data_IF_239188178496
#
_entry.id   IF_239188178496
#
_cell.length_a   1.000
_cell.length_b   1.000
_cell.length_c   1.000
_cell.angle_alpha   90.00
_cell.angle_beta   90.00
_cell.angle_gamma   90.00
#
_symmetry.space_group_name_H-M   'P 1'
#
loop_
_entity.id
_entity.type
_entity.pdbx_description
1 polymer ?
#
# COMPACT_ATOMS: atom_id res chain seq x y z
N UNK A 1 23.59 6.00 2.79
CA UNK A 1 24.60 7.13 2.09
C UNK A 1 25.35 5.94 1.04
N UNK A 2 25.33 4.70 0.84
CA UNK A 2 25.92 3.91 0.06
C UNK A 2 25.35 4.51 -1.78
N UNK A 3 23.63 4.25 -1.29
CA UNK A 3 22.79 4.58 -2.36
C UNK A 3 23.16 6.28 -3.28
N UNK A 4 23.58 7.59 -2.46
CA UNK A 4 24.27 8.47 -2.59
C UNK A 4 25.82 8.14 -3.37
N UNK A 5 26.44 7.54 -2.40
CA UNK A 5 27.88 7.79 -3.01
C UNK A 5 27.85 6.67 -4.28
N UNK A 6 26.84 5.62 -4.80
CA UNK A 6 26.96 4.82 -6.37
C UNK A 6 26.48 5.91 -7.15
N UNK A 7 24.91 6.48 -6.88
CA UNK A 7 24.68 7.38 -8.01
C UNK A 7 25.88 8.80 -8.19
N UNK A 8 26.16 9.32 -7.20
CA UNK A 8 27.33 10.33 -7.30
C UNK A 8 28.82 9.87 -8.40
N UNK A 9 28.71 8.65 -8.25
CA UNK A 9 29.76 8.02 -8.79
C UNK A 9 30.16 7.98 -10.26
N UNK A 10 27.99 6.83 -10.12
CA UNK A 10 27.89 7.32 -11.83
C UNK A 10 28.06 7.65 -12.50
N UNK A 11 27.57 9.29 -12.12
CA UNK A 11 27.36 10.28 -12.59
C UNK A 11 28.57 11.29 -13.43
N UNK A 12 29.40 10.99 -12.21
CA UNK A 12 30.87 11.88 -12.31
C UNK A 12 31.70 11.04 -13.20
N UNK A 13 31.50 10.02 -13.40
CA UNK A 13 32.36 8.88 -14.08
C UNK A 13 31.78 8.71 -15.71
N UNK A 14 30.53 9.68 -15.83
CA UNK A 14 29.47 9.64 -16.97
C UNK A 14 29.21 8.04 -17.58
N UNK A 15 28.68 7.34 -16.72
CA UNK A 15 28.48 6.15 -16.69
C UNK A 15 26.92 5.73 -16.81
N UNK A 16 26.34 6.91 -16.41
CA UNK A 16 25.01 6.79 -16.61
C UNK A 16 24.36 8.72 -17.01
N UNK A 17 23.61 8.94 -17.73
CA UNK A 17 23.23 10.66 -18.58
C UNK A 17 22.72 11.18 -16.78
N UNK A 18 22.35 12.25 -16.92
CA UNK A 18 22.16 13.07 -16.13
C UNK A 18 20.49 12.48 -15.74
N UNK A 19 20.10 12.45 -14.96
CA UNK A 19 18.82 11.87 -14.56
C UNK A 19 17.40 13.20 -15.26
N UNK A 20 16.37 13.35 -15.48
CA UNK A 20 15.21 14.22 -15.69
C UNK A 20 15.42 14.51 -14.51
N UNK A 21 14.68 13.85 -13.58
CA UNK A 21 14.07 14.37 -12.16
C UNK A 21 15.64 14.55 -11.34
N UNK A 22 15.44 15.49 -10.22
CA UNK A 22 16.53 15.58 -9.17
C UNK A 22 15.86 14.57 -8.24
N UNK A 23 17.22 13.60 -7.80
CA UNK A 23 17.34 12.84 -7.09
C UNK A 23 17.76 13.63 -5.42
N UNK A 24 16.83 13.60 -4.34
CA UNK A 24 17.33 14.13 -2.94
C UNK A 24 17.49 13.44 -2.09
N UNK A 25 18.40 12.93 -1.39
CA UNK A 25 18.48 12.02 0.07
C UNK A 25 18.52 12.76 1.60
N UNK A 26 17.45 12.82 2.16
CA UNK A 26 17.29 13.23 3.69
C UNK A 26 17.44 12.52 4.65
N UNK A 27 17.83 12.39 5.41
CA UNK A 27 18.01 11.90 6.81
C UNK A 27 17.63 12.74 7.59
N UNK A 28 16.74 12.50 8.81
CA UNK A 28 15.71 13.36 9.47
C UNK A 28 15.50 12.56 10.91
N UNK A 29 15.58 13.16 11.68
CA UNK A 29 14.88 12.80 13.09
C UNK A 29 13.62 12.38 12.81
N UNK A 30 13.40 10.81 12.99
CA UNK A 30 11.87 10.00 12.59
C UNK A 30 10.84 10.70 13.96
N UNK A 31 10.07 11.25 13.80
CA UNK A 31 8.97 11.76 12.73
C UNK A 31 9.19 13.54 12.42
N UNK A 32 9.64 14.15 13.66
CA UNK A 32 10.03 15.28 13.47
C UNK A 32 10.51 15.98 12.28
N UNK A 33 11.74 15.68 11.73
CA UNK A 33 12.46 16.24 10.90
C UNK A 33 11.34 16.20 9.42
N UNK A 34 10.83 15.09 9.06
CA UNK A 34 9.85 15.09 8.26
C UNK A 34 8.67 15.86 7.86
N UNK A 35 7.91 15.99 9.11
CA UNK A 35 6.96 16.91 9.80
C UNK A 35 8.03 18.57 9.30
N UNK A 36 8.91 19.12 9.79
CA UNK A 36 9.17 20.21 9.42
C UNK A 36 10.14 20.61 7.72
N UNK A 37 10.16 19.30 7.00
CA UNK A 37 10.34 19.23 5.78
C UNK A 37 9.27 20.17 4.94
N UNK A 38 8.33 18.79 4.91
CA UNK A 38 7.01 19.04 4.38
C UNK A 38 6.32 20.25 5.27
N UNK A 39 6.17 20.83 6.00
CA UNK A 39 5.74 21.89 6.71
C UNK A 39 6.29 23.39 5.81
N UNK A 40 7.83 23.27 6.01
CA UNK A 40 8.64 24.74 5.88
C UNK A 40 9.27 24.64 4.57
N UNK A 41 9.02 23.54 3.33
CA UNK A 41 9.78 23.10 2.09
C UNK A 41 8.66 22.95 1.15
N UNK A 42 7.70 23.50 1.51
CA UNK A 42 6.42 22.77 0.17
C UNK A 42 7.49 23.65 -1.32
N UNK A 43 7.61 23.80 -1.40
CA UNK A 43 8.31 24.44 -2.91
C UNK A 43 9.42 23.36 -3.66
N UNK A 44 9.68 22.66 -2.53
CA UNK A 44 10.71 20.90 -2.48
C UNK A 44 9.19 19.98 -2.51
N UNK A 45 8.40 19.82 -1.74
CA UNK A 45 7.22 18.90 -1.31
C UNK A 45 6.36 19.00 -2.62
N UNK A 46 5.58 20.27 -2.84
CA UNK A 46 5.22 20.16 -4.15
C UNK A 46 5.50 19.91 -5.55
N UNK A 47 6.88 19.65 -5.93
CA UNK A 47 8.05 19.10 -7.04
C UNK A 47 8.28 17.78 -6.44
N UNK A 48 7.91 17.58 -5.28
CA UNK A 48 8.34 15.55 -5.18
C UNK A 48 7.27 14.80 -5.76
N UNK A 49 7.81 13.97 -7.09
CA UNK A 49 6.91 12.90 -8.04
C UNK A 49 6.50 11.79 -7.01
N UNK A 50 7.65 11.09 -6.08
CA UNK A 50 7.78 10.08 -5.54
C UNK A 50 8.58 9.94 -4.16
N UNK A 51 8.43 9.20 -3.17
CA UNK A 51 9.08 8.80 -2.12
C UNK A 51 9.54 7.49 -1.64
N UNK A 52 10.59 6.88 -2.00
CA UNK A 52 11.29 5.58 -1.21
C UNK A 52 11.70 5.98 0.15
N UNK A 53 10.55 5.33 1.47
CA UNK A 53 11.70 5.35 2.84
C UNK A 53 12.28 3.95 2.45
N UNK A 54 13.46 4.37 3.49
CA UNK A 54 14.08 3.23 3.40
C UNK A 54 14.60 3.21 4.91
N UNK A 55 13.81 2.44 6.18
CA UNK A 55 13.70 2.52 7.44
C UNK A 55 14.03 0.80 8.08
N UNK A 56 14.88 0.55 9.14
CA UNK A 56 15.03 -0.63 9.79
C UNK A 56 15.53 -1.31 8.46
N UNK A 57 16.62 -1.18 7.77
CA UNK A 57 17.38 -2.23 6.68
C UNK A 57 18.80 -2.39 6.57
N UNK A 58 18.45 -3.93 6.40
CA UNK A 58 20.11 -4.28 6.16
C UNK A 58 20.14 -5.38 7.34
N UNK A 59 19.13 -5.99 8.37
CA UNK A 59 19.08 -6.33 9.53
C UNK A 59 19.68 -7.93 8.75
N UNK A 60 20.28 -8.73 9.48
CA UNK A 60 20.67 -10.41 9.47
C UNK A 60 18.98 -11.44 9.57
N UNK A 61 18.54 -11.60 8.69
CA UNK A 61 17.50 -12.20 8.71
C UNK A 61 17.53 -13.36 9.96
N UNK A 62 18.28 -14.41 10.07
CA UNK A 62 18.85 -15.79 10.83
C UNK A 62 19.07 -15.05 12.42
N UNK A 63 19.69 -13.63 12.01
CA UNK A 63 20.16 -13.13 13.77
C UNK A 63 18.31 -12.43 14.23
N UNK A 64 17.89 -10.96 13.48
CA UNK A 64 16.98 -10.36 13.57
C UNK A 64 15.45 -11.16 13.90
N UNK A 65 15.34 -12.06 12.81
CA UNK A 65 13.83 -12.53 12.92
C UNK A 65 13.31 -12.12 11.74
N UNK A 66 13.68 -11.13 11.20
CA UNK A 66 12.95 -10.52 9.96
C UNK A 66 13.66 -10.37 8.86
N UNK A 67 12.60 -10.32 7.73
CA UNK A 67 12.76 -9.91 6.23
C UNK A 67 12.41 -8.76 5.52
N UNK A 68 13.39 -8.43 4.33
CA UNK A 68 12.97 -7.26 3.66
C UNK A 68 11.58 -7.19 3.39
N UNK A 69 10.35 -5.86 3.79
CA UNK A 69 9.40 -5.73 3.49
C UNK A 69 9.39 -4.45 2.70
N UNK A 70 8.32 -4.91 1.25
CA UNK A 70 8.18 -3.52 0.68
C UNK A 70 6.56 -3.08 0.99
N UNK A 71 6.29 -1.83 2.12
CA UNK A 71 5.14 -1.62 1.69
C UNK A 71 4.55 -0.52 1.35
N UNK A 72 3.70 -0.58 0.28
CA UNK A 72 2.86 0.23 -0.98
C UNK A 72 2.47 1.38 -0.68
N UNK A 73 2.09 2.49 -1.22
CA UNK A 73 1.28 3.51 -1.24
C UNK A 73 -0.09 3.01 -0.79
N UNK A 74 -0.74 3.46 -0.39
CA UNK A 74 -1.87 2.98 -0.03
C UNK A 74 -3.03 3.23 -1.07
N UNK A 75 -4.38 2.54 -1.38
CA UNK A 75 -4.82 2.07 -2.25
C UNK A 75 -6.10 3.46 -3.05
N UNK A 76 -5.65 4.53 -1.65
CA UNK A 76 -6.46 6.30 -1.66
C UNK A 76 -5.78 6.67 -3.10
N UNK A 77 -4.55 6.79 -3.74
CA UNK A 77 -3.13 6.71 -4.29
C UNK A 77 -2.95 6.06 -4.55
N UNK A 78 -3.32 5.87 -6.11
CA UNK A 78 -2.65 4.97 -7.35
C UNK A 78 -1.48 5.56 -8.03
N UNK A 79 -0.52 4.94 -8.16
CA UNK A 79 0.58 4.99 -8.32
C UNK A 79 1.58 3.73 -9.25
N UNK A 80 2.82 3.79 -10.16
CA UNK A 80 3.38 2.78 -10.99
C UNK A 80 4.80 2.36 -9.58
N UNK A 81 5.04 3.51 -8.58
CA UNK A 81 5.87 3.38 -8.06
C UNK A 81 5.98 2.15 -7.18
N UNK A 82 5.02 1.37 -6.86
CA UNK A 82 4.57 0.48 -6.06
C UNK A 82 5.42 -0.72 -7.35
N UNK A 83 5.10 -0.91 -8.08
CA UNK A 83 5.41 -2.29 -9.32
C UNK A 83 7.02 -1.84 -9.52
N UNK A 84 7.68 -0.09 -9.73
CA UNK A 84 8.90 -0.43 -10.13
C UNK A 84 9.63 -0.35 -8.89
N UNK A 85 9.54 -0.69 -7.55
CA UNK A 85 10.20 -0.97 -6.50
C UNK A 85 10.21 -2.43 -6.02
N UNK A 86 9.05 -3.14 -6.36
CA UNK A 86 8.84 -4.38 -6.57
C UNK A 86 9.84 -5.31 -7.54
N UNK A 87 9.63 -4.77 -8.51
CA UNK A 87 10.33 -5.38 -9.59
C UNK A 87 11.74 -5.49 -9.68
N UNK A 88 12.46 -4.59 -8.99
CA UNK A 88 13.72 -4.25 -8.36
C UNK A 88 14.31 -5.08 -7.21
N UNK A 89 12.82 -5.44 -6.41
CA UNK A 89 13.18 -6.17 -5.08
C UNK A 89 13.17 -7.44 -5.61
N UNK A 90 12.36 -7.50 -5.93
CA UNK A 90 12.05 -9.23 -6.39
C UNK A 90 13.60 -10.10 -7.61
N UNK A 91 14.06 -8.71 -8.35
CA UNK A 91 14.91 -9.10 -9.40
C UNK A 91 16.42 -9.51 -8.87
N UNK A 92 16.55 -8.41 -7.65
CA UNK A 92 17.45 -8.60 -7.06
C UNK A 92 17.69 -9.75 -5.77
N UNK A 93 16.79 -9.85 -5.50
CA UNK A 93 16.70 -10.99 -4.47
C UNK A 93 17.01 -12.36 -5.41
N UNK A 94 16.25 -12.74 -6.28
CA UNK A 94 17.12 -13.70 -7.52
C UNK A 94 18.77 -13.78 -7.84
N UNK A 95 19.50 -12.77 -7.11
CA UNK A 95 20.95 -12.38 -7.53
C UNK A 95 21.70 -13.23 -7.19
N UNK A 96 22.62 -14.09 -7.75
CA UNK A 96 23.52 -14.97 -7.79
C UNK A 96 24.15 -14.82 -6.54
N UNK A 97 24.52 -15.45 -5.34
CA UNK A 97 25.18 -14.59 -4.67
C UNK A 97 27.10 -14.59 -5.22
N UNK A 98 26.52 -13.40 -4.75
CA UNK A 98 28.75 -13.15 -4.47
C UNK A 98 29.29 -13.40 -3.32
N UNK A 99 30.30 -14.58 -3.50
CA UNK A 99 30.98 -14.92 -2.30
C UNK A 99 31.91 -13.81 -1.67
N UNK A 100 32.39 -12.89 -2.51
CA UNK A 100 33.19 -11.60 -1.67
C UNK A 100 32.65 -10.63 -1.24
N UNK A 101 31.09 -10.56 -1.05
CA UNK A 101 30.32 -9.53 -0.19
C UNK A 101 29.97 -10.15 1.33
N UNK A 102 30.61 -11.59 1.24
CA UNK A 102 30.10 -12.34 2.42
C UNK A 102 28.60 -12.45 2.85
N UNK A 103 28.00 -12.07 4.13
CA UNK A 103 27.23 -12.40 4.24
C UNK A 103 26.27 -13.20 4.66
N UNK A 104 24.61 -13.71 4.70
CA UNK A 104 24.23 -14.55 4.47
C UNK A 104 24.27 -15.50 3.55
N UNK A 105 24.05 -17.13 3.67
CA UNK A 105 23.99 -17.72 2.66
C UNK A 105 22.31 -17.92 2.19
N UNK A 106 21.81 -17.99 2.71
CA UNK A 106 20.28 -18.36 2.42
C UNK A 106 20.41 -17.43 1.17
N UNK A 107 18.59 -17.87 0.67
CA UNK A 107 18.28 -16.95 -0.23
C UNK A 107 17.76 -15.67 0.51
N UNK A 108 18.05 -14.27 -0.55
CA UNK A 108 17.41 -12.65 0.23
C UNK A 108 15.60 -13.48 0.77
N UNK A 109 15.16 -13.68 1.51
CA UNK A 109 13.70 -13.66 2.10
C UNK A 109 13.17 -12.25 2.12
N UNK A 110 11.99 -11.74 1.20
CA UNK A 110 11.15 -10.94 0.77
C UNK A 110 9.82 -10.55 0.96
N UNK A 111 9.10 -9.97 1.56
CA UNK A 111 7.62 -9.80 1.58
C UNK A 111 7.17 -8.68 0.64
N UNK A 112 5.97 -8.77 0.00
CA UNK A 112 4.80 -7.42 -0.07
C UNK A 112 3.37 -7.17 0.51
N UNK A 113 3.46 -6.12 1.32
CA UNK A 113 2.95 -5.90 2.39
C UNK A 113 1.54 -4.90 1.70
N UNK A 114 0.69 -4.67 2.44
CA UNK A 114 -0.32 -3.51 2.13
C UNK A 114 0.47 -2.28 2.89
N UNK A 115 -0.33 -1.22 2.48
CA UNK A 115 -0.34 -0.14 3.11
C UNK A 115 0.03 -0.25 4.63
N UNK A 116 1.33 1.00 5.27
CA UNK A 116 0.85 1.41 6.54
C UNK A 116 1.59 2.41 6.87
N UNK A 117 1.29 3.27 7.84
CA UNK A 117 1.63 4.23 8.51
C UNK A 117 2.77 4.40 9.21
N UNK A 118 3.64 3.19 9.32
CA UNK A 118 4.59 2.51 10.20
C UNK A 118 5.68 3.77 9.84
N UNK A 119 5.87 4.25 9.34
CA UNK A 119 7.54 5.31 9.09
C UNK A 119 7.00 6.65 8.03
N UNK A 120 7.89 7.12 8.46
CA UNK A 120 7.90 8.48 7.62
C UNK A 120 7.16 9.06 6.45
N UNK A 121 7.11 7.83 5.47
CA UNK A 121 6.42 7.77 4.08
C UNK A 121 4.84 8.49 4.02
N UNK A 122 4.42 7.34 4.91
CA UNK A 122 2.81 7.98 4.91
C UNK A 122 2.42 9.34 5.38
N UNK A 123 3.29 10.26 5.86
CA UNK A 123 3.37 11.92 5.94
C UNK A 123 3.37 12.22 4.15
N UNK A 124 3.48 11.64 3.42
CA UNK A 124 3.95 11.92 2.20
C UNK A 124 2.52 11.43 1.36
N UNK A 125 1.98 10.48 1.89
CA UNK A 125 0.99 9.93 0.64
C UNK A 125 -0.76 10.18 1.45
N UNK A 126 -0.51 11.28 2.43
CA UNK A 126 -1.29 11.71 3.32
C UNK A 126 -2.56 13.11 2.03
N UNK A 127 -3.92 12.35 1.78
CA UNK A 127 -4.16 12.92 0.93
C UNK A 127 -4.37 14.25 0.74
N UNK A 128 -3.79 15.50 1.44
CA UNK A 128 -3.76 16.53 1.43
C UNK A 128 -2.28 16.84 0.92
N UNK A 129 -0.92 16.27 0.80
CA UNK A 129 -0.01 16.30 0.15
C UNK A 129 -0.36 15.40 -1.25
N UNK A 130 -0.41 13.87 -1.19
CA UNK A 130 -0.78 13.72 -2.55
C UNK A 130 0.55 13.32 -3.38
N UNK A 131 1.36 12.63 -2.40
CA UNK A 131 2.73 12.15 -2.92
C UNK A 131 2.83 10.67 -3.01
N UNK A 132 3.03 10.02 -4.04
CA UNK A 132 3.14 8.54 -4.01
C UNK A 132 4.45 8.39 -2.81
N UNK A 133 4.10 7.59 -2.14
CA UNK A 133 5.58 6.81 -1.08
C UNK A 133 5.27 5.70 -0.75
N UNK A 134 6.33 4.81 -0.63
CA UNK A 134 6.63 3.34 -0.28
C UNK A 134 7.26 3.20 1.02
N UNK A 135 7.44 2.05 1.55
CA UNK A 135 8.40 1.42 3.14
C UNK A 135 9.15 0.33 2.68
N UNK A 136 10.68 0.63 2.47
CA UNK A 136 11.17 -0.40 2.80
C UNK A 136 11.73 -0.68 4.26
N UNK A 137 11.42 -2.14 4.54
CA UNK A 137 11.58 -2.14 5.99
C UNK A 137 11.18 -3.73 6.47
N UNK A 138 11.72 -3.79 7.60
CA UNK A 138 12.64 -5.41 8.36
C UNK A 138 11.89 -5.11 9.87
N UNK A 139 10.42 -5.12 9.73
CA UNK A 139 9.55 -4.99 10.96
C UNK A 139 8.89 -6.28 11.05
N UNK A 140 8.54 -7.25 11.82
CA UNK A 140 9.32 -7.10 13.50
C UNK A 140 10.92 -7.64 13.16
N UNK A 141 11.69 -6.83 14.05
CA UNK A 141 13.04 -7.34 14.38
C UNK A 141 12.91 -7.28 15.76
N UNK A 142 13.58 -8.26 16.54
CA UNK A 142 13.46 -8.40 17.67
C UNK A 142 14.36 -7.84 18.48
N UNK A 143 15.95 -6.97 17.89
CA UNK A 143 16.48 -5.94 18.43
C UNK A 143 15.92 -4.47 18.73
N UNK A 144 14.65 -4.37 18.34
CA UNK A 144 14.24 -2.83 17.73
C UNK A 144 14.30 -1.85 19.43
N UNK A 145 14.72 -1.14 18.86
CA UNK A 145 14.70 -0.35 20.17
C UNK A 145 15.35 -0.64 21.43
N UNK A 146 16.22 -1.58 21.51
CA UNK A 146 16.90 -1.99 22.67
C UNK A 146 18.31 -2.19 22.61
N UNK A 147 19.61 -1.52 23.31
CA UNK A 147 20.35 -2.24 23.65
C UNK A 147 21.51 -2.68 22.96
N UNK A 148 20.45 -3.66 22.49
CA UNK A 148 21.49 -4.93 21.72
C UNK A 148 20.86 -5.04 20.02
N UNK A 149 20.40 -3.58 19.25
CA UNK A 149 20.72 -3.28 18.33
C UNK A 149 21.87 -2.60 17.56
N UNK A 150 22.50 -3.81 17.66
CA UNK A 150 24.10 -3.58 17.13
C UNK A 150 24.79 -3.60 16.06
N UNK A 151 25.96 -3.43 15.46
CA UNK A 151 26.32 -3.23 14.38
C UNK A 151 26.53 -5.06 13.78
N UNK A 152 26.71 -6.22 14.74
CA UNK A 152 27.11 -7.22 14.57
C UNK A 152 25.46 -8.25 14.12
N UNK A 153 24.12 -7.39 14.04
CA UNK A 153 22.73 -7.64 13.94
C UNK A 153 22.98 -7.30 12.59
N UNK A 154 23.97 -6.85 11.96
CA UNK A 154 24.01 -6.28 10.19
C UNK A 154 23.88 -7.72 8.94
N UNK A 155 23.71 -8.09 7.90
CA UNK A 155 24.14 -8.30 7.28
C UNK A 155 24.68 -7.91 5.96
N UNK A 156 26.07 -7.66 5.49
CA UNK A 156 26.37 -7.27 4.51
C UNK A 156 25.48 -7.32 3.19
N UNK A 157 25.07 -8.43 3.19
CA UNK A 157 24.33 -9.27 1.48
C UNK A 157 22.99 -8.04 1.48
N UNK A 158 22.75 -8.68 2.72
CA UNK A 158 21.03 -7.79 2.87
C UNK A 158 21.24 -6.86 2.68
N UNK A 159 22.77 -5.77 3.28
CA UNK A 159 22.50 -4.24 2.83
C UNK A 159 23.17 -3.65 1.57
N UNK A 160 23.86 -4.56 0.87
CA UNK A 160 24.05 -4.58 -0.68
C UNK A 160 22.52 -4.66 -1.51
N UNK A 161 21.66 -5.97 -1.42
CA UNK A 161 20.81 -5.82 -1.87
C UNK A 161 19.53 -4.40 -1.58
N UNK A 162 19.47 -4.22 -0.24
CA UNK A 162 18.88 -3.36 -0.14
C UNK A 162 19.82 -2.02 -1.21
N UNK A 163 20.68 -1.63 -1.01
CA UNK A 163 20.80 -0.70 -2.04
C UNK A 163 20.57 -0.82 -3.43
N UNK A 164 20.97 -2.01 -3.13
CA UNK A 164 20.45 -2.05 -5.46
C UNK A 164 19.26 -1.68 -5.75
N UNK A 165 18.46 -2.43 -4.95
CA UNK A 165 17.17 -2.07 -5.34
C UNK A 165 16.80 -0.41 -4.72
N UNK A 166 17.33 0.09 -3.98
CA UNK A 166 17.06 1.67 -4.07
C UNK A 166 18.00 2.43 -5.18
N UNK A 167 18.87 1.85 -5.77
CA UNK A 167 19.56 2.73 -6.62
C UNK A 167 19.16 2.77 -7.86
N UNK A 168 18.59 1.02 -8.01
CA UNK A 168 17.74 0.88 -9.21
C UNK A 168 16.31 1.61 -9.71
N UNK A 169 15.91 1.51 -8.32
CA UNK A 169 14.08 1.94 -8.07
C UNK A 169 14.11 3.61 -8.60
N UNK A 170 14.87 4.50 -7.57
CA UNK A 170 15.67 5.96 -7.58
C UNK A 170 15.73 6.25 -8.97
N UNK A 171 17.08 5.47 -9.54
CA UNK A 171 17.38 5.71 -11.55
C UNK A 171 15.93 5.46 -12.30
N UNK A 172 15.40 4.17 -12.00
CA UNK A 172 14.08 3.86 -12.97
C UNK A 172 12.97 5.39 -12.99
N UNK A 173 12.91 5.42 -11.58
CA UNK A 173 11.93 6.76 -11.23
C UNK A 173 12.59 8.69 -11.96
N UNK A 174 13.80 8.46 -11.49
CA UNK A 174 14.74 9.33 -12.52
C UNK A 174 14.63 9.77 -13.46
N UNK A 175 15.47 9.00 -14.29
CA UNK A 175 15.57 8.51 -15.68
C UNK A 175 14.86 7.93 -16.42
N UNK A 176 13.79 7.99 -16.72
CA UNK A 176 12.61 7.86 -17.19
C UNK A 176 12.75 7.29 -18.59
N UNK A 177 13.38 8.41 -19.43
CA UNK A 177 13.61 7.77 -20.78
C UNK A 177 14.56 6.31 -20.90
N UNK A 178 15.29 5.58 -19.78
CA UNK A 178 16.00 3.97 -19.60
C UNK A 178 15.01 3.40 -19.09
N UNK A 179 14.01 3.34 -19.12
CA UNK A 179 13.16 2.45 -18.28
C UNK A 179 12.27 2.43 -19.05
N UNK A 180 11.79 0.57 -19.18
CA UNK A 180 11.31 -0.45 -20.24
C UNK A 180 10.21 -0.01 -19.37
N UNK A 181 9.32 0.70 -19.71
CA UNK A 181 8.07 1.22 -19.72
C UNK A 181 7.05 0.10 -19.97
N UNK A 182 7.15 -0.96 -21.00
CA UNK A 182 6.16 -1.78 -21.36
C UNK A 182 6.32 -2.64 -19.84
N UNK A 183 7.38 -2.98 -19.49
CA UNK A 183 7.55 -3.63 -18.26
C UNK A 183 6.72 -3.20 -17.28
N UNK A 184 6.93 -2.16 -16.51
CA UNK A 184 6.34 -0.97 -15.49
C UNK A 184 4.25 -1.48 -16.45
N UNK A 185 4.21 -1.12 -17.38
CA UNK A 185 2.89 -1.77 -17.79
C UNK A 185 2.04 -2.59 -17.28
N UNK A 186 2.75 -3.33 -17.69
CA UNK A 186 2.61 -5.19 -17.70
C UNK A 186 2.91 -5.47 -15.82
N UNK A 187 3.73 -5.16 -15.44
CA UNK A 187 3.30 -5.13 -13.96
C UNK A 187 2.25 -4.54 -13.00
N UNK A 188 2.02 -3.22 -13.48
CA UNK A 188 0.73 -2.54 -13.45
C UNK A 188 -1.11 -3.39 -13.53
N UNK A 189 -0.55 -4.05 -14.73
CA UNK A 189 -1.65 -4.76 -15.20
C UNK A 189 -1.98 -5.90 -14.37
N UNK A 190 -0.69 -6.63 -14.24
CA UNK A 190 -0.53 -8.00 -13.14
C UNK A 190 -0.93 -7.66 -12.00
N UNK A 191 -0.75 -6.60 -11.29
CA UNK A 191 -1.24 -6.25 -9.82
C UNK A 191 -2.12 -5.75 -9.64
N UNK A 192 -3.45 -5.57 -10.63
CA UNK A 192 -4.56 -5.80 -10.92
C UNK A 192 -5.20 -7.03 -10.82
N UNK A 193 -4.51 -8.03 -11.67
CA UNK A 193 -5.25 -9.38 -11.53
C UNK A 193 -4.92 -10.08 -9.81
N UNK A 194 -3.60 -9.30 -9.74
CA UNK A 194 -3.13 -10.52 -8.74
C UNK A 194 -4.38 -9.89 -7.36
N UNK A 195 -4.78 -8.61 -7.27
CA UNK A 195 -5.88 -8.20 -6.64
C UNK A 195 -7.09 -9.00 -6.80
N UNK A 196 -7.48 -8.56 -8.03
CA UNK A 196 -9.08 -9.21 -8.41
C UNK A 196 -8.61 -10.67 -8.14
N UNK A 197 -7.51 -11.55 -8.13
CA UNK A 197 -7.37 -12.86 -7.38
C UNK A 197 -7.98 -13.54 -6.16
N UNK A 198 -7.09 -12.26 -5.55
CA UNK A 198 -7.21 -12.39 -3.71
C UNK A 198 -8.61 -12.35 -4.00
N UNK A 199 -9.38 -11.32 -4.34
CA UNK A 199 -10.50 -11.26 -3.73
C UNK A 199 -11.77 -12.64 -3.62
N UNK A 200 -11.52 -13.13 -5.45
CA UNK A 200 -12.23 -14.33 -5.53
C UNK A 200 -11.63 -15.27 -4.85
N UNK A 201 -10.11 -15.41 -4.85
CA UNK A 201 -9.89 -16.66 -3.27
C UNK A 201 -10.28 -16.74 -1.99
N UNK A 202 -10.65 -15.31 -1.83
CA UNK A 202 -11.62 -15.40 -0.64
C UNK A 202 -12.35 -15.73 -0.54
N UNK A 203 -13.34 -14.84 -1.19
CA UNK A 203 -14.91 -14.60 -1.51
C UNK A 203 -15.48 -16.04 -1.76
N UNK A 204 -14.41 -17.47 -2.31
CA UNK A 204 -14.84 -18.67 -2.84
C UNK A 204 -14.77 -19.28 -1.38
N UNK A 205 -13.61 -19.01 -0.60
CA UNK A 205 -13.56 -19.72 0.73
C UNK A 205 -14.47 -19.23 1.60
N UNK A 206 -14.98 -17.42 1.56
CA UNK A 206 -16.31 -18.01 2.84
C UNK A 206 -17.52 -18.09 2.10
N UNK A 207 -17.73 -18.45 0.96
CA UNK A 207 -18.72 -18.30 0.42
C UNK A 207 -19.21 -20.22 0.89
N UNK A 208 -17.95 -20.85 0.31
CA UNK A 208 -17.79 -22.46 0.86
C UNK A 208 -17.92 -22.72 2.23
N UNK A 209 -17.83 -21.65 3.35
CA UNK A 209 -17.52 -22.02 4.71
C UNK A 209 -19.46 -21.41 5.46
N UNK A 210 -19.97 -20.35 4.20
CA UNK A 210 -21.00 -19.69 4.98
C UNK A 210 -22.00 -20.89 5.13
N UNK A 211 -22.28 -21.02 6.63
CA UNK A 211 -23.60 -22.26 7.13
C UNK A 211 -24.59 -21.10 6.86
N UNK A 212 -24.44 -19.48 7.22
CA UNK A 212 -25.83 -18.80 7.46
C UNK A 212 -26.62 -18.23 5.74
N UNK A 213 -26.65 -17.39 5.35
CA UNK A 213 -27.36 -16.29 4.45
C UNK A 213 -25.53 -16.02 3.10
N UNK A 214 -25.69 -17.10 2.26
CA UNK A 214 -24.65 -16.45 1.31
C UNK A 214 -25.16 -14.97 0.88
N UNK A 215 -25.97 -14.53 0.33
CA UNK A 215 -26.60 -13.06 0.18
C UNK A 215 -26.11 -12.12 1.09
N UNK A 216 -25.22 -12.05 2.05
CA UNK A 216 -24.40 -11.05 2.90
C UNK A 216 -23.40 -11.07 3.00
N UNK A 217 -22.56 -12.17 1.93
CA UNK A 217 -21.53 -12.40 1.81
C UNK A 217 -20.93 -12.50 0.52
N UNK A 218 -21.91 -12.72 -0.66
CA UNK A 218 -21.30 -12.15 -2.01
C UNK A 218 -21.25 -11.01 -2.52
N UNK A 219 -22.49 -10.39 -2.22
CA UNK A 219 -22.30 -8.95 -2.45
C UNK A 219 -20.85 -7.80 -2.08
N UNK A 220 -20.57 -8.17 -1.03
CA UNK A 220 -19.65 -7.57 -0.64
C UNK A 220 -18.26 -7.90 -1.29
N UNK A 221 -17.91 -9.20 -1.65
CA UNK A 221 -16.82 -9.69 -2.61
C UNK A 221 -16.98 -9.22 -4.16
N UNK A 222 -18.42 -8.83 -4.89
CA UNK A 222 -18.67 -8.08 -6.01
C UNK A 222 -18.04 -6.55 -5.69
N UNK A 223 -17.99 -6.11 -4.68
CA UNK A 223 -18.18 -4.62 -4.62
C UNK A 223 -16.10 -4.35 -4.43
N UNK A 224 -15.81 -5.42 -3.66
CA UNK A 224 -14.38 -5.08 -4.19
C UNK A 224 -13.54 -5.74 -5.07
N UNK A 225 -14.32 -6.83 -6.63
CA UNK A 225 -14.03 -7.23 -7.18
C UNK A 225 -13.90 -6.05 -8.42
N UNK A 226 -14.85 -5.07 -7.98
CA UNK A 226 -15.06 -3.93 -8.66
C UNK A 226 -13.99 -2.84 -8.51
N UNK A 227 -13.38 -2.63 -6.77
CA UNK A 227 -12.79 -1.72 -6.81
C UNK A 227 -11.53 -2.43 -7.21
N UNK A 228 -10.75 -3.70 -7.30
CA UNK A 228 -9.93 -4.01 -8.02
C UNK A 228 -9.59 -3.60 -9.33
N UNK A 229 -10.50 -3.94 -9.93
CA UNK A 229 -10.88 -3.32 -11.34
C UNK A 229 -10.24 -1.91 -11.42
N UNK A 230 -11.36 -1.18 -11.11
CA UNK A 230 -11.39 0.43 -10.85
C UNK A 230 -9.99 0.67 -10.26
N UNK A 231 -8.93 0.20 -9.57
CA UNK A 231 -7.89 0.80 -8.94
C UNK A 231 -6.34 0.04 -10.03
N UNK A 232 -6.97 -0.60 -10.67
CA UNK A 232 -6.70 -1.54 -12.12
C UNK A 232 -6.06 -0.52 -13.20
N UNK A 233 -7.21 -0.01 -13.50
CA UNK A 233 -7.61 0.66 -14.59
C UNK A 233 -7.18 2.22 -14.48
N UNK A 234 -7.54 2.64 -12.99
CA UNK A 234 -6.97 4.59 -12.54
C UNK A 234 -5.56 4.22 -12.36
N UNK A 235 -4.67 2.85 -12.44
CA UNK A 235 -3.12 2.90 -11.93
C UNK A 235 -2.68 3.04 -13.54
N UNK A 236 -3.38 1.90 -14.44
CA UNK A 236 -2.75 2.39 -15.64
C UNK A 236 -2.89 3.38 -16.67
N UNK A 237 -4.10 4.64 -16.12
CA UNK A 237 -3.93 6.01 -16.51
C UNK A 237 -3.05 6.63 -15.92
N UNK A 238 -2.85 6.61 -14.53
CA UNK A 238 -1.58 7.52 -13.80
C UNK A 238 -0.55 7.01 -14.71
N UNK A 239 -0.58 6.05 -15.22
CA UNK A 239 1.05 5.70 -15.77
C UNK A 239 1.55 6.57 -16.89
N UNK A 240 0.17 6.46 -17.93
CA UNK A 240 0.13 7.58 -18.91
C UNK A 240 0.18 8.89 -18.56
N UNK A 241 0.41 9.34 -17.90
CA UNK A 241 0.59 10.89 -17.13
C UNK A 241 1.84 10.90 -16.48
N UNK A 242 2.52 9.49 -15.79
CA UNK A 242 4.36 9.77 -15.34
C UNK A 242 4.86 9.37 -16.38
N UNK A 243 4.57 8.57 -17.42
CA UNK A 243 5.86 7.88 -18.01
C UNK A 243 5.74 8.59 -19.49
N UNK A 244 6.00 9.76 -19.98
CA UNK A 244 5.93 10.27 -21.21
C UNK A 244 6.09 9.54 -22.40
N UNK A 245 6.72 8.46 -22.71
CA UNK A 245 7.00 7.99 -23.69
C UNK A 245 6.09 6.55 -24.05
N UNK A 246 5.22 6.24 -23.23
CA UNK A 246 3.96 5.52 -22.67
C UNK A 246 2.73 6.36 -24.02
N UNK A 247 2.58 7.50 -23.96
CA UNK A 247 1.48 8.25 -24.87
C UNK A 247 1.88 7.75 -26.16
N UNK A 248 2.69 7.32 -26.38
CA UNK A 248 3.35 6.81 -27.95
C UNK A 248 2.55 5.00 -28.38
N UNK A 249 2.76 4.43 -27.18
CA UNK A 249 1.71 3.64 -26.51
C UNK A 249 0.64 2.72 -26.60
N UNK A 250 -0.44 4.34 -26.96
CA UNK A 250 -1.94 3.91 -26.84
C UNK A 250 -2.55 2.97 -27.13
N UNK A 251 -2.13 2.13 -28.06
CA UNK A 251 -2.24 0.40 -28.43
C UNK A 251 -2.06 -0.51 -27.58
N UNK A 252 -0.88 -0.75 -26.84
CA UNK A 252 -0.76 -1.31 -25.83
C UNK A 252 -1.06 -1.02 -24.46
N UNK A 253 -1.61 0.20 -23.95
CA UNK A 253 -2.33 0.58 -22.83
C UNK A 253 -3.85 0.59 -22.73
N UNK A 254 -4.43 0.50 -24.24
CA UNK A 254 -5.65 -0.32 -23.96
C UNK A 254 -6.00 -1.23 -24.14
N UNK A 255 -4.55 -1.85 -24.33
CA UNK A 255 -4.52 -3.70 -24.35
C UNK A 255 -4.61 -3.85 -22.90
N UNK A 256 -4.05 -3.52 -22.04
CA UNK A 256 -3.70 -3.55 -20.99
C UNK A 256 -4.97 -3.65 -19.57
N UNK A 257 -5.77 -2.62 -20.29
CA UNK A 257 -7.02 -2.11 -19.64
C UNK A 257 -8.09 -3.25 -20.06
N UNK A 258 -7.99 -3.71 -21.69
CA UNK A 258 -8.81 -4.85 -22.10
C UNK A 258 -8.52 -5.55 -21.02
N UNK A 259 -7.28 -6.40 -20.69
CA UNK A 259 -6.88 -7.35 -20.39
C UNK A 259 -7.09 -7.46 -18.61
N UNK A 260 -7.14 -6.19 -18.06
CA UNK A 260 -8.32 -5.92 -16.98
C UNK A 260 -9.31 -6.02 -16.56
N UNK A 261 -10.22 -5.56 -17.63
CA UNK A 261 -11.43 -5.92 -17.68
C UNK A 261 -11.96 -7.82 -18.24
N UNK A 262 -10.82 -8.18 -19.45
CA UNK A 262 -11.25 -9.47 -19.27
C UNK A 262 -10.82 -10.69 -18.02
N UNK A 263 -9.88 -9.88 -17.12
CA UNK A 263 -9.82 -10.88 -15.70
C UNK A 263 -11.25 -10.44 -15.01
N UNK A 264 -11.78 -9.02 -14.56
CA UNK A 264 -12.66 -8.82 -13.82
C UNK A 264 -13.80 -9.81 -13.97
N UNK A 265 -14.10 -10.04 -15.63
CA UNK A 265 -14.99 -10.92 -15.84
C UNK A 265 -15.05 -12.10 -15.76
N UNK A 266 -13.88 -12.34 -15.61
CA UNK A 266 -13.89 -13.84 -15.49
C UNK A 266 -13.27 -13.69 -13.82
N UNK A 267 -13.08 -13.41 -13.02
CA UNK A 267 -13.13 -13.59 -11.44
C UNK A 267 -14.47 -13.26 -10.89
N UNK A 268 -15.41 -12.50 -11.84
CA UNK A 268 -17.08 -12.64 -11.19
C UNK A 268 -17.25 -13.83 -11.64
N UNK A 269 -17.06 -14.75 -12.75
CA UNK A 269 -17.60 -15.68 -13.03
C UNK A 269 -17.45 -16.48 -11.97
N UNK A 270 -15.91 -16.94 -11.51
CA UNK A 270 -15.94 -18.01 -10.50
C UNK A 270 -16.67 -17.41 -9.25
N UNK A 271 -16.46 -16.05 -8.73
CA UNK A 271 -17.74 -15.63 -7.67
C UNK A 271 -18.91 -16.08 -7.49
N UNK A 272 -19.48 -15.89 -9.08
CA UNK A 272 -21.29 -16.33 -9.04
C UNK A 272 -21.02 -17.66 -9.15
N UNK A 273 -20.46 -18.30 -9.32
CA UNK A 273 -20.25 -19.76 -9.03
C UNK A 273 -20.29 -20.32 -7.35
N UNK A 274 -19.21 -19.62 -7.43
CA UNK A 274 -19.34 -20.06 -5.51
C UNK A 274 -20.47 -19.63 -4.68
N UNK A 275 -20.80 -18.88 -5.47
CA UNK A 275 -22.14 -18.12 -4.71
C UNK A 275 -23.64 -19.05 -4.92
N UNK A 276 -24.08 -19.74 -6.28
CA UNK A 276 -24.59 -20.66 -6.69
C UNK A 276 -24.48 -22.16 -5.84
N UNK A 277 -23.43 -22.07 -5.28
CA UNK A 277 -23.08 -23.70 -5.18
C UNK A 277 -23.33 -23.12 -3.49
N UNK A 278 -22.84 -22.38 -2.68
CA UNK A 278 -23.15 -22.09 -1.52
C UNK A 278 -24.99 -21.66 -1.09
N UNK A 279 -25.59 -21.65 -2.37
CA UNK A 279 -27.44 -21.29 -1.96
C UNK A 279 -27.45 -22.26 -1.92
N UNK A 280 -26.95 -23.83 -3.18
CA UNK A 280 -27.63 -25.03 -3.24
C UNK A 280 -27.13 -25.47 -1.97
N UNK A 281 -26.68 -25.76 -1.48
CA UNK A 281 -26.00 -26.17 -0.28
C UNK A 281 -27.06 -25.96 1.21
N UNK A 282 -27.92 -24.86 0.96
CA UNK A 282 -28.47 -24.26 2.30
C UNK A 282 -29.97 -24.30 1.73
N UNK A 283 -30.34 -25.01 0.51
CA UNK A 283 -31.25 -24.72 -0.34
C UNK A 283 -31.92 -23.47 -0.71
N UNK A 284 -31.19 -22.43 -0.70
CA UNK A 284 -31.22 -21.16 -1.39
C UNK A 284 -31.50 -21.50 -2.93
N UNK A 285 -32.37 -20.45 -3.54
CA UNK A 285 -32.22 -20.31 -5.22
C UNK A 285 -31.80 -19.18 -5.12
N UNK A 286 -30.68 -19.14 -5.98
CA UNK A 286 -29.79 -17.84 -6.37
C UNK A 286 -30.47 -16.78 -6.78
N UNK A 287 -30.34 -16.05 -6.38
CA UNK A 287 -30.91 -14.83 -6.86
C UNK A 287 -29.99 -14.19 -8.16
N UNK A 288 -30.36 -13.55 -9.27
CA UNK A 288 -29.69 -12.38 -10.35
C UNK A 288 -28.77 -11.86 -9.50
N UNK A 289 -27.67 -10.93 -10.35
CA UNK A 289 -27.40 -9.85 -9.80
C UNK A 289 -28.07 -8.89 -9.69
N UNK A 290 -28.98 -8.08 -10.38
CA UNK A 290 -29.96 -7.24 -10.17
C UNK A 290 -30.66 -7.28 -9.39
N UNK A 291 -31.35 -8.09 -8.47
CA UNK A 291 -32.28 -8.65 -7.57
C UNK A 291 -31.37 -8.64 -6.14
N UNK A 292 -30.26 -8.61 -6.14
CA UNK A 292 -29.45 -9.14 -4.50
C UNK A 292 -29.08 -7.19 -4.64
N UNK A 293 -29.78 -7.06 -3.03
CA UNK A 293 -29.31 -6.05 -2.36
C UNK A 293 -28.28 -6.02 -2.21
N UNK A 294 -27.34 -5.25 -3.03
CA UNK A 294 -26.25 -4.63 -2.23
C UNK A 294 -26.52 -4.09 -0.53
N UNK A 295 -26.06 -4.89 0.19
CA UNK A 295 -26.14 -4.66 1.79
C UNK A 295 -26.28 -3.42 2.06
N UNK A 296 -27.65 -2.76 2.89
CA UNK A 296 -27.86 -1.47 3.14
C UNK A 296 -27.04 -1.37 4.46
N UNK A 297 -27.24 0.41 4.25
CA UNK A 297 -25.27 1.26 4.69
C UNK A 297 -25.66 0.33 5.93
N UNK A 298 -24.24 0.03 5.97
CA UNK A 298 -24.10 -0.48 7.57
C UNK A 298 -24.07 0.93 8.55
N UNK A 299 -23.60 1.96 7.75
CA UNK A 299 -23.55 2.96 8.27
C UNK A 299 -24.76 3.94 7.41
N UNK A 300 -25.77 4.92 8.14
CA UNK A 300 -26.23 5.85 7.20
C UNK A 300 -25.82 7.09 8.09
N UNK A 301 -24.31 7.47 7.46
CA UNK A 301 -23.48 8.42 8.09
C UNK A 301 -22.73 8.82 6.87
N UNK A 302 -22.58 10.20 6.68
CA UNK A 302 -20.92 10.80 5.87
C UNK A 302 -20.54 11.54 7.22
N UNK A 303 -18.96 11.29 6.81
CA UNK A 303 -17.79 11.80 7.21
C UNK A 303 -16.45 12.68 6.13
N UNK A 304 -16.22 13.82 7.17
CA UNK A 304 -15.31 14.52 6.66
C UNK A 304 -14.47 15.20 7.39
N UNK A 305 -12.70 14.99 6.82
CA UNK A 305 -11.69 15.23 7.39
C UNK A 305 -11.56 16.53 7.48
N UNK A 306 -11.36 17.34 8.87
CA UNK A 306 -10.86 18.57 8.88
C UNK A 306 -9.86 19.31 8.90
N UNK A 307 -9.02 18.85 9.34
CA UNK A 307 -7.40 19.10 9.77
C UNK A 307 -6.58 18.83 8.30
N UNK A 308 -5.40 19.39 8.00
CA UNK A 308 -4.27 19.32 7.07
C UNK A 308 -3.31 18.29 7.48
N UNK A 309 -2.57 17.79 6.82
CA UNK A 309 -1.36 16.89 7.01
C UNK A 309 -1.52 15.65 8.14
N UNK A 310 -1.29 14.38 7.56
CA UNK A 310 -1.31 13.18 7.99
C UNK A 310 -1.08 12.95 9.63
N UNK A 311 -2.13 12.42 9.97
CA UNK A 311 -2.58 12.46 11.89
C UNK A 311 -1.38 11.13 12.10
N UNK A 312 -0.64 11.49 13.32
CA UNK A 312 0.49 11.00 13.99
C UNK A 312 -0.52 10.03 14.43
N UNK A 313 -0.17 8.45 14.48
CA UNK A 313 -1.16 7.62 14.66
C UNK A 313 -1.16 7.32 16.31
N UNK A 314 -0.05 7.80 17.25
CA UNK A 314 -0.14 7.61 18.58
C UNK A 314 -0.76 8.62 19.16
N UNK A 315 -1.47 9.99 18.38
CA UNK A 315 -2.19 11.25 18.91
C UNK A 315 -2.98 11.05 19.51
N UNK A 316 -3.85 9.72 19.26
CA UNK A 316 -5.05 9.10 19.88
C UNK A 316 -5.02 8.67 21.15
N UNK A 317 -3.65 8.28 21.63
CA UNK A 317 -3.63 7.66 22.78
C UNK A 317 -3.12 8.96 23.92
N UNK A 318 -2.48 10.02 23.32
CA UNK A 318 -2.00 11.14 24.04
C UNK A 318 -3.66 11.98 24.31
N UNK A 319 -4.76 12.13 23.23
CA UNK A 319 -5.91 12.98 24.25
C UNK A 319 -7.04 12.15 24.16
N UNK A 320 -6.87 11.04 23.81
CA UNK A 320 -8.02 10.17 24.81
C UNK A 320 -7.26 9.14 26.10
N UNK A 321 -7.01 9.59 26.72
CA UNK A 321 -5.95 8.38 27.62
C UNK A 321 -7.06 7.47 28.37
N UNK A 322 -8.24 7.75 28.23
CA UNK A 322 -9.44 6.72 29.00
C UNK A 322 -9.47 5.83 27.72
N UNK A 323 -9.20 5.94 26.33
CA UNK A 323 -9.76 4.83 25.70
C UNK A 323 -8.48 3.81 25.12
N UNK A 324 -7.29 4.44 25.68
CA UNK A 324 -5.88 3.76 25.13
C UNK A 324 -5.75 2.15 25.65
N UNK A 325 -6.57 1.54 26.33
CA UNK A 325 -6.82 0.23 26.99
C UNK A 325 -7.49 -0.31 25.45
N UNK A 326 -8.32 0.49 25.16
CA UNK A 326 -9.51 -0.49 24.18
C UNK A 326 -8.83 -0.44 22.79
N UNK A 327 -8.04 0.56 22.21
CA UNK A 327 -7.23 0.75 21.48
C UNK A 327 -5.96 -0.10 21.30
N UNK A 328 -5.39 -0.51 22.57
CA UNK A 328 -4.55 -1.49 22.44
C UNK A 328 -5.13 -3.04 22.22
N UNK A 329 -6.45 -3.19 22.75
CA UNK A 329 -7.03 -4.64 22.99
C UNK A 329 -7.32 -4.94 21.22
N UNK A 330 -7.88 -3.60 20.59
CA UNK A 330 -7.77 -4.02 18.80
C UNK A 330 -6.55 -4.01 18.10
N UNK A 331 -5.57 -3.04 18.84
CA UNK A 331 -4.27 -3.59 17.70
C UNK A 331 -3.92 -5.07 18.27
N UNK A 332 -4.01 -5.40 19.62
CA UNK A 332 -3.55 -7.10 19.54
C UNK A 332 -4.21 -7.88 18.45
N UNK A 333 -5.64 -7.17 17.84
CA UNK A 333 -6.40 -8.03 17.21
C UNK A 333 -6.56 -7.64 15.74
N UNK A 334 -5.86 -6.61 15.83
CA UNK A 334 -6.04 -6.09 14.16
C UNK A 334 -4.27 -5.15 14.15
N UNK A 335 -3.11 -6.05 13.45
CA UNK A 335 -2.45 -4.87 13.86
C UNK A 335 -2.38 -3.74 12.40
N UNK A 336 -2.98 -3.87 12.09
CA UNK A 336 -3.47 -2.87 10.57
C UNK A 336 -4.11 -1.49 11.17
N UNK A 337 -4.78 -1.50 12.62
CA UNK A 337 -5.51 -0.19 13.07
C UNK A 337 -5.08 1.03 12.76
N UNK A 338 -3.97 1.18 13.52
CA UNK A 338 -3.37 2.61 12.97
C UNK A 338 -3.23 3.23 11.60
N UNK A 339 -3.08 2.04 10.47
CA UNK A 339 -2.68 1.79 9.05
C UNK A 339 -4.41 2.40 8.65
N UNK A 340 -5.65 1.78 9.09
CA UNK A 340 -6.86 2.14 8.57
C UNK A 340 -7.17 3.64 8.82
N UNK A 341 -6.70 4.04 10.27
CA UNK A 341 -7.17 5.39 10.87
C UNK A 341 -6.49 6.46 9.96
N UNK A 342 -5.33 6.06 9.60
CA UNK A 342 -4.69 6.83 8.48
C UNK A 342 -5.53 6.92 6.98
N UNK A 343 -5.45 5.83 6.64
CA UNK A 343 -6.36 5.26 5.15
C UNK A 343 -7.38 6.35 5.28
N UNK A 344 -8.47 6.21 6.27
CA UNK A 344 -9.95 6.82 6.47
C UNK A 344 -9.56 8.21 6.38
N UNK A 345 -8.47 8.95 6.86
CA UNK A 345 -8.32 10.07 6.87
C UNK A 345 -7.96 10.22 4.84
N UNK A 346 -7.31 9.85 4.42
CA UNK A 346 -7.30 9.83 3.23
C UNK A 346 -8.53 9.76 2.03
N UNK A 347 -9.27 8.36 2.57
CA UNK A 347 -10.57 8.50 1.90
C UNK A 347 -11.68 9.32 2.24
N UNK A 348 -11.39 10.40 2.75
CA UNK A 348 -12.39 11.12 3.30
C UNK A 348 -12.17 12.92 3.06
N UNK A 349 -11.54 13.49 2.32
CA UNK A 349 -11.07 14.79 1.73
C UNK A 349 -12.42 15.71 1.62
N UNK A 350 -13.50 15.32 1.32
CA UNK A 350 -14.67 15.64 1.47
C UNK A 350 -15.66 14.72 1.92
N UNK A 351 -16.81 15.17 2.33
CA UNK A 351 -17.95 14.42 2.64
C UNK A 351 -18.02 13.36 1.63
N UNK A 352 -17.69 11.86 2.58
CA UNK A 352 -17.81 10.38 1.79
C UNK A 352 -18.60 9.68 2.91
N UNK A 353 -19.41 8.61 2.37
CA UNK A 353 -20.06 7.44 2.95
C UNK A 353 -19.37 7.09 4.22
N UNK A 354 -19.79 6.80 5.41
CA UNK A 354 -18.91 5.65 5.90
C UNK A 354 -18.65 4.72 5.60
N UNK A 355 -19.89 3.80 5.12
CA UNK A 355 -20.04 2.41 4.05
C UNK A 355 -18.82 2.67 3.34
N UNK A 356 -18.86 3.49 2.18
CA UNK A 356 -17.46 3.30 0.91
C UNK A 356 -16.33 3.46 1.85
N UNK A 357 -16.48 4.18 3.04
CA UNK A 357 -15.02 4.28 3.73
C UNK A 357 -14.70 2.61 4.13
N UNK A 358 -15.74 2.00 5.05
CA UNK A 358 -15.49 0.99 5.71
C UNK A 358 -15.42 -0.59 4.59
N UNK A 359 -16.14 -0.20 3.33
CA UNK A 359 -15.66 -1.04 2.10
C UNK A 359 -14.37 -1.08 1.78
N UNK A 360 -13.87 -0.26 1.63
CA UNK A 360 -12.43 0.06 0.93
C UNK A 360 -11.39 0.05 1.93
N UNK A 361 -11.65 0.11 3.09
CA UNK A 361 -10.99 -0.23 4.03
C UNK A 361 -10.77 -1.85 4.59
N UNK A 362 -11.70 -2.33 4.12
CA UNK A 362 -12.37 -4.34 4.40
C UNK A 362 -10.91 -4.85 2.95
N UNK A 363 -11.45 -4.00 1.74
CA UNK A 363 -10.75 -4.34 0.24
C UNK A 363 -9.21 -4.57 1.35
N UNK A 364 -8.79 -3.00 1.61
CA UNK A 364 -7.24 -2.92 1.17
C UNK A 364 -6.78 -3.99 3.01
N UNK A 365 -7.43 -4.02 4.19
CA UNK A 365 -6.40 -4.48 5.35
C UNK A 365 -7.15 -5.76 5.90
N UNK A 366 -8.55 -6.17 5.10
CA UNK A 366 -9.08 -7.15 5.48
C UNK A 366 -10.05 -6.56 6.62
N UNK A 367 -10.88 -7.78 7.06
CA UNK A 367 -12.48 -7.24 8.31
C UNK A 367 -11.88 -6.40 8.85
N UNK A 368 -12.86 -5.71 9.72
CA UNK A 368 -12.82 -4.42 10.76
C UNK A 368 -13.99 -4.77 11.06
N UNK A 369 -14.19 -4.80 12.32
CA UNK A 369 -14.98 -4.33 13.20
C UNK A 369 -16.12 -3.34 13.43
N UNK A 370 -17.33 -3.30 12.53
CA UNK A 370 -17.53 -1.93 11.90
C UNK A 370 -18.21 -0.93 13.55
N UNK A 371 -18.25 -1.64 14.69
CA UNK A 371 -17.88 -0.92 15.87
C UNK A 371 -16.98 -0.38 16.17
N UNK A 372 -15.82 -0.78 15.73
CA UNK A 372 -14.30 0.09 16.02
C UNK A 372 -14.62 1.11 15.11
N UNK A 373 -14.59 0.59 13.90
CA UNK A 373 -14.82 2.10 13.11
C UNK A 373 -16.04 2.99 13.36
N UNK A 374 -17.22 2.63 14.22
CA UNK A 374 -17.94 3.65 14.58
C UNK A 374 -17.10 4.70 15.83
N UNK A 375 -16.66 3.68 16.59
CA UNK A 375 -16.00 4.30 17.84
C UNK A 375 -14.86 5.24 17.71
N UNK A 376 -13.77 4.67 16.54
CA UNK A 376 -12.65 5.94 15.96
C UNK A 376 -13.24 6.66 15.19
N UNK A 377 -14.40 6.84 14.75
CA UNK A 377 -14.89 8.02 13.86
C UNK A 377 -15.43 9.37 14.78
N UNK A 378 -16.17 8.80 16.02
CA UNK A 378 -16.68 9.27 17.33
C UNK A 378 -15.34 9.70 17.45
N UNK A 379 -14.32 9.40 18.23
CA UNK A 379 -13.29 9.95 18.93
C UNK A 379 -12.71 10.47 18.05
N UNK A 380 -12.54 10.69 16.78
CA UNK A 380 -11.45 11.88 15.81
C UNK A 380 -12.78 12.85 15.21
N UNK A 381 -14.13 12.80 15.96
CA UNK A 381 -15.19 13.63 15.62
C UNK A 381 -14.86 14.81 17.27
N UNK A 382 -14.92 14.05 18.28
CA UNK A 382 -14.78 14.86 19.32
C UNK A 382 -13.54 15.35 19.79
N UNK A 383 -12.45 15.51 19.13
CA UNK A 383 -10.94 16.24 18.99
C UNK A 383 -11.02 16.91 17.95
N UNK A 384 -11.87 16.89 17.25
CA UNK A 384 -11.81 18.24 15.91
C UNK A 384 -11.18 18.05 15.11
N UNK A 385 -11.08 15.84 14.76
CA UNK A 385 -9.99 16.35 13.54
C UNK A 385 -11.25 15.67 11.99
N UNK A 386 -12.42 15.48 12.85
CA UNK A 386 -13.27 14.86 11.32
C UNK A 386 -14.74 15.59 11.67
N UNK A 387 -15.26 15.70 10.80
CA UNK A 387 -16.89 15.87 11.06
C UNK A 387 -17.86 14.50 10.49
N UNK A 388 -19.19 14.37 10.89
CA UNK A 388 -19.73 13.71 10.53
C UNK A 388 -21.26 14.23 10.28
N UNK A 389 -22.50 13.70 9.50
CA UNK A 389 -23.43 13.68 9.46
C UNK A 389 -24.44 12.78 8.81
N UNK A 390 -25.53 12.94 9.34
CA UNK A 390 -26.48 11.55 8.87
C UNK A 390 -26.92 11.82 7.51
N UNK A 391 -26.75 10.83 6.81
CA UNK A 391 -27.57 10.54 5.06
C UNK A 391 -28.95 10.74 5.16
#
# INVERSE_FOLDING_TARGET
METLRVISRLLREKKIEQPEYSVRFVWVPEWFGTIRLIHEHREIVDRCIAVINADMVGADPAKAGSILRLYRTPHSLPTTLNNVVRYWMEKEAERERDNATGGTMAPLPFKHMPYSAGSDHFMFTDSTIGIPAVMLNQDPDKFYHTSADTVDKIDPRQMAYVVRVLVLSVLTMAARRYAIEEIIMTLCRDEAVELMRGVTVHGVKDLSCCVDDPEKVYPKYMRWLGYAQELGKVTLEKLAEEWSLIHEQEALLQAMKTSVDMQYMSEMMILRKAYEGACAEIGLEAKDEDLLKIDPSQFDLEVKRKVEYALYPGYLFEVKPERVKDYMEYMEKDRWLMSKVDEMLNLCPDWTSLSEIYDRLCFQFGELDPKVLSMLVDDLCDIGLMEKRET
#
